data_IF_281291390369
#
_entry.id   IF_281291390369
#
_cell.length_a   1.000
_cell.length_b   1.000
_cell.length_c   1.000
_cell.angle_alpha   90.00
_cell.angle_beta   90.00
_cell.angle_gamma   90.00
#
_symmetry.space_group_name_H-M   'P 1'
#
loop_
_entity.id
_entity.type
_entity.pdbx_description
1 polymer ?
#
# COMPACT_ATOMS: atom_id res chain seq x y z
N UNK A 1 2.81 0.36 7.32
CA UNK A 1 4.60 0.30 7.81
C UNK A 1 5.59 0.34 6.84
N UNK A 2 6.59 0.57 7.08
CA UNK A 2 7.53 0.42 5.68
C UNK A 2 8.60 0.06 6.59
N UNK A 3 9.49 -1.45 5.40
CA UNK A 3 10.81 -2.12 6.59
C UNK A 3 11.68 -1.86 5.45
N UNK A 4 11.90 -0.47 4.49
CA UNK A 4 12.64 -0.17 3.22
C UNK A 4 12.98 -1.51 2.08
N UNK A 5 12.18 -2.75 2.22
CA UNK A 5 12.17 -3.69 1.46
C UNK A 5 11.77 -4.87 2.07
N UNK A 6 11.47 -5.83 1.50
CA UNK A 6 10.70 -7.17 1.97
C UNK A 6 9.36 -7.83 1.55
N UNK A 7 9.20 -8.83 2.40
CA UNK A 7 8.03 -9.60 2.33
C UNK A 7 7.17 -10.42 2.97
N UNK A 8 6.20 -10.91 2.76
CA UNK A 8 5.93 -11.80 3.71
C UNK A 8 5.19 -12.81 3.20
N UNK A 9 5.49 -14.30 3.29
CA UNK A 9 4.90 -15.80 2.83
C UNK A 9 3.63 -16.06 3.79
N UNK A 10 2.67 -16.33 3.92
CA UNK A 10 1.53 -16.84 4.57
C UNK A 10 0.98 -17.97 4.69
N UNK A 11 1.38 -18.89 5.22
CA UNK A 11 0.22 -20.62 4.37
C UNK A 11 0.86 -21.37 5.48
N UNK A 12 -1.03 -22.07 5.68
CA UNK A 12 -1.39 -23.07 6.70
C UNK A 12 -0.68 -24.40 5.83
N UNK A 13 -0.25 -24.68 4.44
CA UNK A 13 0.30 -25.90 4.49
C UNK A 13 1.97 -25.55 4.34
N UNK A 14 2.04 -26.87 5.38
CA UNK A 14 3.64 -26.78 5.89
C UNK A 14 4.49 -27.36 5.17
N UNK A 15 4.54 -28.24 3.87
CA UNK A 15 5.00 -28.73 2.87
C UNK A 15 5.73 -27.34 2.05
N UNK A 16 4.39 -26.36 1.89
CA UNK A 16 4.95 -24.92 0.88
C UNK A 16 5.65 -24.70 1.70
N UNK A 17 5.49 -24.08 2.99
CA UNK A 17 6.33 -23.51 4.65
C UNK A 17 7.56 -23.76 4.09
N UNK A 18 8.03 -25.12 4.24
CA UNK A 18 9.49 -25.93 4.13
C UNK A 18 9.73 -25.47 2.68
N UNK A 19 8.99 -25.45 1.76
CA UNK A 19 9.69 -25.43 0.45
C UNK A 19 9.95 -23.66 0.07
N UNK A 20 9.02 -22.94 0.36
CA UNK A 20 9.63 -21.63 0.69
C UNK A 20 10.37 -21.30 1.38
N UNK A 21 10.89 -21.32 2.16
CA UNK A 21 11.65 -20.99 3.37
C UNK A 21 13.23 -21.72 2.58
N UNK A 22 13.01 -23.05 2.03
CA UNK A 22 14.45 -23.69 1.41
C UNK A 22 15.02 -22.57 0.40
N UNK A 23 14.34 -22.54 -0.40
CA UNK A 23 14.26 -21.70 -1.56
C UNK A 23 14.68 -20.34 -1.55
N UNK A 24 13.94 -19.85 -0.63
CA UNK A 24 14.55 -18.47 -0.08
C UNK A 24 15.74 -17.90 1.03
N UNK A 25 16.21 -19.10 1.09
CA UNK A 25 17.50 -18.94 1.82
C UNK A 25 18.84 -19.63 1.25
N UNK A 26 18.73 -19.93 -0.03
CA UNK A 26 19.64 -19.80 -0.91
C UNK A 26 19.51 -21.81 -1.23
N UNK A 27 18.20 -22.56 -0.86
CA UNK A 27 18.35 -23.69 -1.28
C UNK A 27 19.86 -24.64 -0.69
N UNK A 28 20.14 -24.37 0.31
CA UNK A 28 21.26 -24.59 1.04
C UNK A 28 20.99 -26.50 2.23
N UNK A 29 21.34 -27.13 1.57
CA UNK A 29 21.79 -28.51 2.21
C UNK A 29 21.86 -28.36 3.80
N UNK A 30 21.38 -28.85 4.45
CA UNK A 30 21.72 -28.56 6.37
C UNK A 30 23.04 -29.47 6.13
N UNK A 31 24.25 -28.88 6.84
CA UNK A 31 25.79 -29.70 7.10
C UNK A 31 26.42 -28.46 8.05
N UNK A 32 27.37 -29.50 8.83
CA UNK A 32 27.82 -29.20 10.63
C UNK A 32 29.06 -27.99 9.35
N UNK A 33 29.67 -28.45 8.25
CA UNK A 33 30.37 -27.57 7.82
C UNK A 33 30.75 -27.36 6.70
N UNK A 34 29.91 -27.54 5.55
CA UNK A 34 29.98 -28.00 4.19
C UNK A 34 28.68 -27.04 3.55
N UNK A 35 28.97 -26.27 2.62
CA UNK A 35 28.10 -25.39 1.80
C UNK A 35 27.67 -26.34 0.62
N UNK A 36 27.08 -26.86 0.82
CA UNK A 36 26.45 -27.56 -0.50
C UNK A 36 24.82 -27.00 -0.80
N UNK A 37 24.83 -26.59 -1.76
CA UNK A 37 23.28 -26.45 -2.78
C UNK A 37 22.94 -27.11 -4.09
N UNK A 38 21.77 -27.49 -3.55
CA UNK A 38 21.53 -28.84 -4.42
C UNK A 38 20.24 -28.43 -6.18
N UNK A 39 19.89 -27.35 -5.26
CA UNK A 39 19.03 -26.61 -6.31
C UNK A 39 18.87 -24.78 -6.84
N UNK A 40 18.40 -24.31 -7.06
CA UNK A 40 18.75 -22.60 -7.58
C UNK A 40 17.87 -22.37 -6.67
N UNK A 41 18.20 -21.60 -5.51
CA UNK A 41 17.79 -20.30 -4.35
C UNK A 41 18.09 -19.12 -4.51
N UNK A 42 17.41 -18.17 -3.61
CA UNK A 42 17.38 -17.06 -3.73
C UNK A 42 17.87 -16.77 -2.43
N UNK A 43 18.62 -15.32 -1.91
CA UNK A 43 18.91 -14.49 -0.62
C UNK A 43 17.52 -13.98 -0.29
N UNK A 44 16.34 -14.54 0.08
CA UNK A 44 15.80 -13.27 0.52
C UNK A 44 15.05 -13.49 1.67
N UNK A 45 16.43 -13.39 2.59
CA UNK A 45 16.24 -13.22 4.28
C UNK A 45 15.95 -12.11 4.47
N UNK A 46 14.81 -11.38 5.42
CA UNK A 46 14.80 -10.00 5.68
C UNK A 46 16.31 -9.54 6.57
N UNK A 47 16.78 -8.37 6.35
CA UNK A 47 18.54 -8.25 6.58
C UNK A 47 17.72 -7.04 7.95
N UNK A 48 18.50 -7.58 9.28
CA UNK A 48 18.10 -7.11 10.88
C UNK A 48 17.92 -6.06 10.59
N UNK A 49 18.39 -4.84 9.86
CA UNK A 49 18.49 -3.20 9.98
C UNK A 49 16.57 -2.90 9.44
N UNK A 50 15.79 -4.13 7.94
CA UNK A 50 14.81 -4.08 8.08
C UNK A 50 14.04 -4.73 8.64
N UNK A 51 14.05 -5.96 10.00
CA UNK A 51 13.42 -6.38 10.65
C UNK A 51 13.16 -5.37 12.03
N UNK A 52 13.96 -4.79 12.23
CA UNK A 52 14.33 -3.43 13.53
C UNK A 52 12.96 -2.73 13.04
N UNK A 53 13.42 -1.78 11.77
CA UNK A 53 12.12 -1.05 11.68
C UNK A 53 10.37 -1.80 11.61
N UNK A 54 10.66 -2.75 10.74
CA UNK A 54 9.64 -3.29 10.85
C UNK A 54 8.89 -3.55 12.67
N UNK A 55 9.67 -3.90 13.14
CA UNK A 55 9.09 -4.00 14.90
C UNK A 55 9.00 -2.99 15.25
N UNK A 56 9.90 -1.57 14.97
CA UNK A 56 9.46 -0.48 15.35
C UNK A 56 8.03 0.52 15.00
N UNK A 57 7.44 0.23 13.62
CA UNK A 57 7.05 0.17 13.20
C UNK A 57 5.03 -0.45 13.51
N UNK A 58 5.16 -1.54 13.75
CA UNK A 58 4.30 -2.77 14.64
C UNK A 58 3.74 -2.15 15.81
N UNK A 59 5.08 -1.64 16.45
CA UNK A 59 4.85 -1.08 18.08
C UNK A 59 3.79 0.18 17.89
N UNK A 60 3.30 0.80 16.73
CA UNK A 60 2.76 1.78 16.70
C UNK A 60 1.85 1.89 15.79
N UNK A 61 1.24 0.56 14.92
CA UNK A 61 0.26 0.28 13.86
C UNK A 61 -0.79 0.78 14.56
N UNK A 62 -1.41 0.77 15.80
CA UNK A 62 -2.80 1.13 16.21
C UNK A 62 -2.70 3.00 16.18
N UNK A 63 -1.59 3.42 16.48
CA UNK A 63 -1.41 4.78 16.56
C UNK A 63 -1.58 5.00 14.97
N UNK A 64 -1.22 5.18 14.22
CA UNK A 64 -0.89 5.18 12.24
C UNK A 64 -2.45 4.67 11.96
N UNK A 65 -3.40 3.98 12.87
CA UNK A 65 -4.57 3.30 12.11
C UNK A 65 -5.32 4.24 12.84
N UNK A 66 -5.35 4.71 13.94
CA UNK A 66 -6.37 5.29 14.52
C UNK A 66 -6.42 7.17 13.74
N UNK A 67 -5.13 7.35 13.22
CA UNK A 67 -4.56 8.87 13.25
C UNK A 67 -5.46 9.08 11.17
N UNK A 68 -5.06 7.89 10.69
CA UNK A 68 -5.23 7.47 9.04
C UNK A 68 -7.20 7.44 9.08
N UNK A 69 -7.55 6.90 10.42
CA UNK A 69 -8.81 6.79 10.56
C UNK A 69 -9.63 8.59 10.43
N UNK A 70 -9.02 9.11 11.74
CA UNK A 70 -9.27 10.41 12.02
C UNK A 70 -9.11 11.54 10.92
N UNK A 71 -8.36 11.17 9.84
CA UNK A 71 -7.96 12.26 8.84
C UNK A 71 -8.96 12.24 7.37
N UNK A 72 -9.38 10.54 7.60
CA UNK A 72 -10.74 9.55 6.31
C UNK A 72 -11.96 10.47 6.70
N UNK A 73 -12.04 10.46 7.64
CA UNK A 73 -13.53 10.87 8.55
C UNK A 73 -13.82 12.97 8.06
N UNK A 74 -12.34 13.50 8.45
CA UNK A 74 -12.43 14.53 8.45
C UNK A 74 -12.28 15.12 6.88
N UNK A 75 -11.61 14.20 5.64
CA UNK A 75 -11.96 14.32 4.48
C UNK A 75 -13.54 13.73 3.87
N UNK A 76 -14.21 12.57 4.88
CA UNK A 76 -15.35 12.61 4.43
C UNK A 76 -16.37 14.11 4.51
N UNK A 77 -16.05 14.52 5.86
CA UNK A 77 -17.05 15.29 6.59
C UNK A 77 -17.07 16.73 5.27
N UNK A 78 -15.71 16.83 5.08
CA UNK A 78 -15.31 18.11 4.13
C UNK A 78 -16.02 18.13 3.22
N UNK A 79 -16.00 16.74 2.44
CA UNK A 79 -16.33 16.31 1.02
C UNK A 79 -17.45 16.40 0.84
N UNK A 80 -18.70 15.70 1.82
CA UNK A 80 -20.13 15.69 1.97
C UNK A 80 -20.56 17.08 2.08
N UNK A 81 -20.08 18.17 2.03
CA UNK A 81 -20.26 19.08 2.14
C UNK A 81 -20.49 19.72 0.73
N UNK A 82 -19.66 18.99 -0.70
CA UNK A 82 -19.58 19.40 -1.70
C UNK A 82 -20.07 18.58 -2.71
N UNK A 83 -20.69 18.55 -4.16
CA UNK A 83 -20.99 17.49 -5.10
C UNK A 83 -20.07 16.40 -5.09
N UNK A 84 -19.14 16.44 -4.97
CA UNK A 84 -17.81 15.46 -5.24
C UNK A 84 -18.44 14.19 -3.94
N UNK A 85 -17.61 13.23 -4.79
CA UNK A 85 -18.25 11.46 -3.91
C UNK A 85 -16.97 11.18 -3.52
N UNK A 86 -16.55 10.85 -1.99
CA UNK A 86 -15.35 10.24 -1.41
C UNK A 86 -15.81 8.56 -1.15
N UNK A 87 -14.59 8.28 -1.60
CA UNK A 87 -14.82 6.65 -1.70
C UNK A 87 -14.52 6.23 -0.77
N UNK A 88 -15.78 5.38 0.54
CA UNK A 88 -16.18 4.44 1.63
C UNK A 88 -15.72 3.34 1.40
N UNK A 89 -15.28 2.77 2.43
CA UNK A 89 -15.01 1.20 2.35
C UNK A 89 -16.68 0.75 2.16
N UNK A 90 -16.22 -0.50 2.01
CA UNK A 90 -18.10 -1.02 1.66
C UNK A 90 -18.49 -1.56 2.85
N UNK A 91 -19.92 -1.69 3.01
CA UNK A 91 -19.97 -2.24 4.63
C UNK A 91 -19.55 -3.58 5.00
N UNK A 92 -19.44 -3.24 5.93
CA UNK A 92 -18.91 -4.10 6.77
C UNK A 92 -16.95 -4.32 6.85
N UNK A 93 -16.81 -3.53 6.07
CA UNK A 93 -15.27 -3.67 6.17
C UNK A 93 -14.53 -2.81 6.85
N UNK A 94 -13.45 -3.44 7.26
CA UNK A 94 -12.89 -1.70 8.45
C UNK A 94 -11.57 -1.56 7.33
N UNK A 95 -11.07 -0.14 6.71
CA UNK A 95 -10.52 0.40 6.06
C UNK A 95 -9.15 0.57 6.37
N UNK A 96 -7.90 0.18 6.15
CA UNK A 96 -6.67 0.77 6.94
C UNK A 96 -6.29 2.10 6.63
N UNK A 97 -7.11 2.77 5.55
CA UNK A 97 -6.81 4.08 4.95
C UNK A 97 -5.66 4.40 4.61
N UNK A 98 -5.05 3.68 3.49
CA UNK A 98 -3.75 3.58 3.05
C UNK A 98 -3.70 5.03 1.87
N UNK A 99 -4.98 5.54 1.15
CA UNK A 99 -5.19 6.32 0.36
C UNK A 99 -6.45 6.51 0.49
N UNK A 100 -6.91 7.72 1.08
CA UNK A 100 -8.27 8.28 0.64
C UNK A 100 -8.05 8.92 -0.77
N UNK A 101 -9.87 8.59 -1.62
CA UNK A 101 -9.81 9.00 -2.77
C UNK A 101 -11.58 9.93 -2.96
N UNK A 102 -11.43 9.91 -4.29
CA UNK A 102 -12.38 10.76 -4.74
C UNK A 102 -12.69 10.66 -5.81
N UNK A 103 -14.01 10.79 -6.40
CA UNK A 103 -14.43 10.41 -7.62
C UNK A 103 -15.03 11.77 -7.99
N UNK A 104 -14.68 12.29 -8.92
CA UNK A 104 -15.00 13.23 -9.84
C UNK A 104 -15.79 13.16 -11.10
N UNK A 105 -16.53 13.98 -11.85
CA UNK A 105 -18.04 13.55 -12.93
C UNK A 105 -17.13 13.45 -14.61
N UNK A 106 -16.14 13.57 -14.24
CA UNK A 106 -15.41 13.45 -16.16
C UNK A 106 -13.76 13.76 -15.98
N UNK A 107 -13.20 12.90 -16.44
CA UNK A 107 -12.16 13.05 -17.00
C UNK A 107 -11.58 14.50 -16.95
N UNK A 108 -12.27 15.23 -17.37
CA UNK A 108 -11.69 16.81 -17.86
C UNK A 108 -11.31 17.56 -16.22
N UNK A 109 -12.60 17.39 -15.58
CA UNK A 109 -12.74 17.70 -13.89
C UNK A 109 -11.85 17.22 -13.71
N UNK A 110 -11.17 15.81 -13.37
CA UNK A 110 -10.21 14.96 -12.87
C UNK A 110 -8.87 16.10 -13.10
N UNK A 111 -8.90 15.92 -14.50
CA UNK A 111 -7.39 16.47 -14.81
C UNK A 111 -7.07 17.81 -14.34
N UNK A 112 -8.47 18.86 -14.78
CA UNK A 112 -8.22 20.35 -14.04
C UNK A 112 -8.02 20.20 -12.16
N UNK A 113 -8.50 19.18 -11.30
CA UNK A 113 -8.57 19.18 -10.35
C UNK A 113 -6.46 19.25 -9.49
N UNK A 114 -6.07 17.80 -10.79
CA UNK A 114 -5.01 17.40 -10.62
C UNK A 114 -4.19 19.02 -10.22
N UNK A 115 -4.27 19.54 -11.69
CA UNK A 115 -3.51 20.46 -11.69
C UNK A 115 -3.58 21.65 -10.89
N UNK A 116 -4.87 22.06 -10.88
CA UNK A 116 -5.37 22.83 -9.42
C UNK A 116 -4.46 22.58 -8.41
N UNK A 117 -4.54 21.63 -8.10
CA UNK A 117 -4.03 21.28 -6.43
C UNK A 117 -2.72 20.91 -6.47
N UNK A 118 -2.02 20.50 -7.31
CA UNK A 118 -0.54 20.11 -7.19
C UNK A 118 0.16 21.41 -7.47
N UNK A 119 -0.70 22.83 -8.54
CA UNK A 119 0.04 23.78 -8.60
C UNK A 119 0.16 24.98 -7.39
N UNK A 120 -1.01 24.31 -6.40
CA UNK A 120 -0.97 24.85 -5.13
C UNK A 120 -0.66 24.24 -3.97
N UNK A 121 0.46 23.30 -4.42
CA UNK A 121 1.32 22.62 -3.20
C UNK A 121 0.55 21.65 -2.46
N UNK A 122 -0.61 21.04 -2.86
CA UNK A 122 -0.92 20.03 -2.46
C UNK A 122 -1.45 18.86 -3.28
N UNK A 123 -0.54 17.80 -2.55
CA UNK A 123 -0.06 16.65 -3.55
C UNK A 123 -1.34 16.06 -3.88
N UNK A 124 -1.98 15.60 -4.81
CA UNK A 124 -2.68 14.75 -5.37
C UNK A 124 -2.63 14.28 -6.43
N UNK A 125 -3.03 12.36 -6.29
CA UNK A 125 -2.84 11.84 -7.83
C UNK A 125 -3.55 10.86 -8.29
N UNK A 126 -3.79 10.66 -9.64
CA UNK A 126 -4.51 9.63 -10.19
C UNK A 126 -4.51 8.44 -9.58
N UNK A 127 -5.68 7.68 -9.87
CA UNK A 127 -5.11 6.38 -9.68
C UNK A 127 -4.37 5.87 -10.64
N UNK A 128 -3.97 4.70 -10.16
CA UNK A 128 -2.50 3.92 -11.80
C UNK A 128 -3.29 3.80 -12.67
N UNK A 129 -2.76 3.75 -13.99
CA UNK A 129 -2.60 3.56 -15.67
C UNK A 129 -3.44 2.18 -15.50
N UNK A 130 -3.81 2.02 -16.28
CA UNK A 130 -4.69 0.73 -16.10
C UNK A 130 -3.39 -0.27 -16.92
N UNK A 131 -3.22 -1.55 -16.46
CA UNK A 131 -2.11 -2.51 -17.07
C UNK A 131 -2.45 -2.72 -18.36
N UNK A 132 -3.73 -2.66 -19.06
CA UNK A 132 -4.15 -3.13 -20.23
C UNK A 132 -3.27 -1.90 -20.99
N UNK A 133 -3.34 -0.80 -20.78
CA UNK A 133 -2.91 0.24 -21.27
C UNK A 133 -1.22 0.62 -21.71
N UNK A 134 -0.54 -0.63 -20.73
CA UNK A 134 0.76 -0.39 -20.86
C UNK A 134 1.69 -1.40 -21.90
N UNK A 135 2.27 -0.70 -22.88
CA UNK A 135 2.57 -1.34 -23.81
C UNK A 135 3.04 -2.91 -23.36
N UNK A 136 3.89 -3.51 -22.55
CA UNK A 136 3.99 -4.77 -22.75
C UNK A 136 3.05 -5.62 -22.15
N UNK A 137 1.86 -4.88 -21.65
CA UNK A 137 0.37 -5.91 -21.25
C UNK A 137 -1.08 -5.80 -22.69
N UNK A 138 -0.51 -4.82 -23.39
CA UNK A 138 -2.05 -4.14 -24.32
C UNK A 138 -2.36 -4.86 -25.19
N UNK A 139 -1.99 -6.77 -25.78
CA UNK A 139 -2.27 -7.80 -26.03
C UNK A 139 -3.04 -8.59 -25.07
N UNK A 140 -2.68 -8.50 -23.81
CA UNK A 140 -3.23 -9.53 -22.77
C UNK A 140 -5.28 -9.53 -22.87
N UNK A 141 -5.61 -10.40 -22.51
CA UNK A 141 -6.87 -10.81 -22.19
C UNK A 141 -7.32 -9.91 -21.55
N UNK A 142 -8.57 -9.21 -21.97
CA UNK A 142 -9.72 -8.54 -20.65
C UNK A 142 -11.26 -8.93 -21.07
N UNK A 143 -11.62 -8.10 -20.06
CA UNK A 143 -13.36 -8.41 -20.36
C UNK A 143 -14.07 -7.04 -21.05
N UNK A 144 -12.84 -6.24 -21.88
CA UNK A 144 -13.35 -4.45 -22.23
C UNK A 144 -13.41 -3.18 -21.17
N UNK A 145 -12.93 -4.04 -19.61
CA UNK A 145 -12.40 -3.06 -18.59
C UNK A 145 -13.82 -1.88 -18.45
N UNK A 146 -14.70 -1.89 -18.60
CA UNK A 146 -15.53 -0.27 -19.08
C UNK A 146 -15.31 0.42 -17.35
N UNK A 147 -15.65 -0.62 -16.59
CA UNK A 147 -15.74 0.18 -14.93
C UNK A 147 -14.55 0.66 -14.63
N UNK A 148 -12.58 0.11 -15.37
CA UNK A 148 -12.11 0.51 -14.76
C UNK A 148 -11.33 1.70 -15.32
N UNK A 149 -12.11 1.73 -16.78
CA UNK A 149 -11.69 3.11 -17.50
C UNK A 149 -12.58 3.57 -16.95
N UNK A 150 -13.83 3.75 -16.45
CA UNK A 150 -14.32 4.86 -15.86
C UNK A 150 -14.02 5.04 -14.42
N UNK A 151 -13.42 4.64 -13.57
CA UNK A 151 -12.81 4.80 -12.79
C UNK A 151 -11.29 5.63 -12.74
N UNK A 152 -10.35 5.02 -13.71
CA UNK A 152 -9.23 5.53 -14.29
C UNK A 152 -9.43 7.06 -14.87
N UNK A 153 -10.62 7.75 -14.94
CA UNK A 153 -10.79 8.87 -15.70
C UNK A 153 -11.54 9.55 -14.88
N UNK A 154 -11.98 9.18 -13.53
CA UNK A 154 -12.62 9.71 -12.30
C UNK A 154 -11.93 9.77 -11.18
N UNK A 155 -11.63 8.78 -10.63
CA UNK A 155 -10.51 8.74 -9.14
C UNK A 155 -9.23 9.27 -9.31
N UNK A 156 -9.49 9.97 -8.10
CA UNK A 156 -8.58 11.09 -7.57
C UNK A 156 -7.74 10.38 -6.10
N UNK A 157 -6.35 10.37 -6.03
CA UNK A 157 -6.19 9.95 -4.58
C UNK A 157 -5.53 11.24 -4.00
N UNK A 158 -5.97 11.43 -2.81
CA UNK A 158 -6.31 13.17 -1.75
C UNK A 158 -4.92 12.73 -0.67
N UNK A 159 -4.34 14.12 -0.04
CA UNK A 159 -3.34 13.49 0.97
C UNK A 159 -3.94 12.31 2.27
N UNK A 160 -3.17 11.82 2.06
CA UNK A 160 -3.14 9.93 3.03
C UNK A 160 -2.63 9.96 4.03
N UNK A 161 -1.09 10.80 4.20
CA UNK A 161 -0.15 10.09 4.98
C UNK A 161 -0.40 11.02 6.32
N UNK A 162 0.02 10.48 7.28
CA UNK A 162 -0.50 11.10 8.97
C UNK A 162 0.74 12.31 8.66
N UNK A 163 -0.28 13.36 9.24
CA UNK A 163 0.15 14.20 9.24
C UNK A 163 1.68 14.85 10.29
N UNK A 164 2.75 15.93 10.15
CA UNK A 164 3.71 15.95 10.72
C UNK A 164 2.84 16.59 12.36
N UNK A 165 3.59 15.86 13.39
CA UNK A 165 3.51 16.12 14.30
C UNK A 165 2.17 15.39 15.04
N UNK A 166 1.53 14.65 14.23
CA UNK A 166 0.28 13.66 14.56
C UNK A 166 0.46 12.55 15.61
N UNK A 167 2.38 12.26 15.80
CA UNK A 167 2.36 11.36 16.27
C UNK A 167 3.12 11.63 17.56
N UNK A 168 2.77 10.68 18.58
CA UNK A 168 3.09 10.84 19.93
C UNK A 168 4.54 10.91 19.88
N UNK A 169 5.37 11.93 21.01
CA UNK A 169 6.58 11.98 20.84
C UNK A 169 6.92 10.55 21.08
N UNK A 170 7.99 9.92 21.02
CA UNK A 170 8.53 8.59 21.46
C UNK A 170 8.48 8.72 22.89
N UNK A 171 7.72 7.85 23.67
CA UNK A 171 7.65 8.07 25.05
C UNK A 171 9.06 7.68 26.12
N UNK A 172 8.97 8.28 26.75
CA UNK A 172 10.42 8.24 27.70
C UNK A 172 9.95 6.84 27.94
N UNK A 173 10.61 5.82 27.70
CA UNK A 173 10.63 4.36 28.90
C UNK A 173 10.57 4.86 30.00
N UNK A 174 9.70 5.09 30.49
CA UNK A 174 9.61 4.85 32.50
C UNK A 174 10.58 3.48 32.81
N UNK A 175 12.13 3.97 33.40
CA UNK A 175 12.91 3.02 33.54
C UNK A 175 12.53 2.33 35.05
#
# INVERSE_FOLDING_TARGET
>A
ITTGGGGMLITDDRNLAIRAKYITTTAKVAHPYEFVHDEIGYNYRMPNLNAALGCAQMERLEEFLAIKTKLAHQWATFIDETDVDFVKAIGGNQANHWLNAIVLDSLEDRNEFLEYTNSNGVMTRPIWKLMSELDMFKNCQNDGLINSIWLQDRVVNIPSSVPDGALSKFGKRES
#
